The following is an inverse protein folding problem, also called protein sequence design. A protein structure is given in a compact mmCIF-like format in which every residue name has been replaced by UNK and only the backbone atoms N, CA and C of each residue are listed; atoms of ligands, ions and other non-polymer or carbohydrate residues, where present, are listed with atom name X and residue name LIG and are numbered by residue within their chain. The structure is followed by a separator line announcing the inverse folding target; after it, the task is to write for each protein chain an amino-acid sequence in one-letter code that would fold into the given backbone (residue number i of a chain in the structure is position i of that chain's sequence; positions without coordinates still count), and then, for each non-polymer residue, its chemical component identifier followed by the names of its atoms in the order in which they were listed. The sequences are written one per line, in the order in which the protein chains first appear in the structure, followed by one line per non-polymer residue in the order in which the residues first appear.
data_IF_251744087120
#
_entry.id   IF_251744087120
#
_cell.length_a   1.000
_cell.length_b   1.000
_cell.length_c   1.000
_cell.angle_alpha   90.00
_cell.angle_beta   90.00
_cell.angle_gamma   90.00
#
_symmetry.space_group_name_H-M   'P 1'
#
loop_
_entity.id
_entity.type
_entity.pdbx_description
1 polymer ?
#
# COMPACT_ATOMS: atom_id res chain seq x y z
N UNK A 1 15.65 -6.68 19.66
CA UNK A 1 14.57 -6.73 19.41
C UNK A 1 14.23 -5.28 18.40
N UNK A 2 14.10 -4.16 18.12
CA UNK A 2 13.77 -3.30 17.44
C UNK A 2 14.29 -3.47 16.27
N UNK A 3 15.00 -4.06 16.12
CA UNK A 3 15.20 -4.79 13.94
C UNK A 3 14.09 -5.42 13.66
N UNK A 4 13.85 -6.57 14.59
CA UNK A 4 12.84 -7.26 14.29
C UNK A 4 11.55 -7.17 14.20
N UNK A 5 10.72 -5.58 14.66
CA UNK A 5 9.50 -5.03 14.29
C UNK A 5 10.14 -4.20 13.12
N UNK A 6 11.37 -3.58 12.65
CA UNK A 6 11.67 -2.83 11.83
C UNK A 6 11.23 -3.85 10.18
N UNK A 7 11.86 -4.52 10.43
CA UNK A 7 11.61 -6.12 9.68
C UNK A 7 10.01 -6.33 9.29
N UNK A 8 9.31 -6.38 9.99
CA UNK A 8 8.19 -6.53 10.51
C UNK A 8 7.05 -5.81 9.58
N UNK A 9 7.29 -4.70 10.00
CA UNK A 9 6.94 -3.53 9.07
C UNK A 9 7.21 -3.51 7.48
N UNK A 10 8.16 -3.43 7.68
CA UNK A 10 8.92 -3.36 6.24
C UNK A 10 8.12 -4.52 4.94
N UNK A 11 8.05 -5.98 5.75
CA UNK A 11 7.42 -6.79 5.08
C UNK A 11 5.90 -6.56 4.81
N UNK A 12 5.21 -6.05 5.57
CA UNK A 12 3.63 -5.46 6.01
C UNK A 12 3.33 -4.42 5.16
N UNK A 13 4.37 -3.72 5.20
CA UNK A 13 4.71 -2.56 3.53
C UNK A 13 4.35 -3.28 2.21
N UNK A 14 5.71 -3.90 2.27
CA UNK A 14 5.85 -4.71 1.17
C UNK A 14 4.35 -5.46 0.63
N UNK A 15 3.71 -6.28 1.56
CA UNK A 15 2.68 -7.42 1.37
C UNK A 15 1.39 -5.90 0.80
N UNK A 16 1.06 -5.07 1.55
CA UNK A 16 0.40 -3.92 1.38
C UNK A 16 0.28 -4.04 -0.20
N UNK A 17 1.58 -3.01 -0.60
CA UNK A 17 2.09 -2.94 -2.04
C UNK A 17 1.92 -3.95 -3.22
N UNK A 18 1.91 -5.26 -2.70
CA UNK A 18 1.65 -6.46 -4.09
C UNK A 18 0.12 -6.64 -3.51
N UNK A 19 -0.79 -6.76 -2.32
CA UNK A 19 -2.53 -6.63 -2.86
C UNK A 19 -2.92 -5.47 -3.40
N UNK A 20 -2.18 -4.29 -3.50
CA UNK A 20 -2.64 -3.26 -4.17
C UNK A 20 -2.21 -3.68 -6.02
N UNK A 21 -1.28 -4.19 -6.11
CA UNK A 21 -0.68 -4.53 -7.22
C UNK A 21 -1.53 -5.51 -7.49
N UNK A 22 -2.26 -6.98 -7.00
CA UNK A 22 -3.12 -7.98 -6.99
C UNK A 22 -3.99 -7.56 -7.43
N UNK A 23 -5.01 -6.48 -6.61
CA UNK A 23 -6.06 -5.96 -6.94
C UNK A 23 -6.26 -5.39 -7.86
N UNK A 24 -5.78 -4.38 -8.62
CA UNK A 24 -5.46 -3.55 -9.71
C UNK A 24 -5.12 -3.91 -11.05
N UNK A 25 -4.54 -5.39 -10.87
CA UNK A 25 -4.47 -6.21 -12.30
C UNK A 25 -5.20 -7.46 -11.93
N UNK A 26 -5.96 -7.88 -11.37
CA UNK A 26 -6.51 -8.62 -11.28
C UNK A 26 -8.00 -8.39 -11.25
N UNK A 27 -8.22 -7.58 -10.56
CA UNK A 27 -9.78 -6.96 -11.00
C UNK A 27 -10.03 -6.15 -12.34
N UNK A 28 -11.55 -6.75 -12.67
CA UNK A 28 -12.15 -6.27 -13.93
C UNK A 28 -12.43 -4.95 -13.51
N UNK A 29 -11.36 -3.86 -14.20
CA UNK A 29 -11.83 -1.70 -14.68
C UNK A 29 -12.34 -1.98 -15.44
N UNK A 30 -13.33 -0.81 -15.37
CA UNK A 30 -13.62 0.28 -16.31
C UNK A 30 -12.68 0.12 -17.64
N UNK A 31 -12.97 -0.35 -19.16
CA UNK A 31 -12.24 -0.09 -19.84
C UNK A 31 -11.25 1.33 -20.28
N UNK A 32 -12.68 2.95 -20.00
CA UNK A 32 -11.95 3.96 -19.75
C UNK A 32 -11.07 4.18 -18.79
N UNK A 33 -10.11 3.25 -18.24
CA UNK A 33 -9.12 3.94 -17.01
C UNK A 33 -8.36 2.90 -17.40
N UNK A 34 -6.82 3.31 -17.64
CA UNK A 34 -5.74 2.68 -18.42
C UNK A 34 -5.26 2.44 -16.76
N UNK A 35 -4.90 0.55 -16.64
CA UNK A 35 -4.36 0.14 -15.41
C UNK A 35 -2.93 0.59 -14.93
N UNK A 36 -2.84 1.43 -15.98
CA UNK A 36 -1.13 1.67 -15.60
C UNK A 36 -1.44 3.14 -14.83
N UNK A 37 -2.40 3.69 -15.13
CA UNK A 37 -2.53 5.21 -14.34
C UNK A 37 -3.21 4.58 -12.55
N UNK A 38 -3.91 3.99 -12.72
CA UNK A 38 -4.05 3.21 -11.32
C UNK A 38 -3.20 3.02 -10.44
N UNK A 39 -2.46 1.83 -10.99
CA UNK A 39 -1.25 1.74 -10.39
C UNK A 39 -0.05 2.93 -10.06
N UNK A 40 -0.03 3.99 -10.71
CA UNK A 40 0.60 4.83 -10.42
C UNK A 40 0.21 5.70 -9.50
N UNK A 41 -1.17 5.95 -9.71
CA UNK A 41 -1.99 6.72 -8.47
C UNK A 41 -1.72 6.07 -7.24
N UNK A 42 -2.04 4.86 -6.76
CA UNK A 42 -1.76 3.98 -6.12
C UNK A 42 -0.37 3.64 -5.54
N UNK A 43 0.70 3.27 -6.37
CA UNK A 43 1.78 3.04 -5.80
C UNK A 43 2.70 3.86 -5.45
N UNK A 44 2.77 5.15 -6.03
CA UNK A 44 3.59 6.38 -6.47
C UNK A 44 3.85 7.24 -4.75
N UNK A 45 2.64 7.32 -4.34
CA UNK A 45 2.32 7.77 -3.11
C UNK A 45 3.36 6.57 -1.84
N UNK A 46 3.18 5.36 -2.20
CA UNK A 46 3.97 4.14 -1.48
C UNK A 46 5.66 4.69 -1.20
N UNK A 47 6.16 4.62 -2.77
CA UNK A 47 7.32 5.26 -3.05
C UNK A 47 8.32 5.95 -2.05
N UNK A 48 7.54 7.30 -2.00
CA UNK A 48 8.45 7.91 -0.85
C UNK A 48 8.23 7.61 0.83
N UNK A 49 7.79 6.71 1.25
CA UNK A 49 8.15 6.00 2.65
C UNK A 49 8.96 5.09 2.47
N UNK A 50 8.82 4.15 1.23
CA UNK A 50 9.65 3.27 0.91
C UNK A 50 10.80 3.58 1.10
N UNK A 51 11.37 4.63 0.71
CA UNK A 51 12.53 4.98 0.56
C UNK A 51 13.47 5.23 2.18
N UNK A 52 12.79 6.08 3.18
CA UNK A 52 12.90 6.60 4.18
C UNK A 52 12.95 5.01 5.15
N UNK A 53 12.26 4.28 5.34
CA UNK A 53 12.17 2.99 5.74
C UNK A 53 12.92 2.31 5.37
N UNK A 54 14.03 2.32 4.12
CA UNK A 54 15.21 1.47 4.10
C UNK A 54 16.19 1.89 4.24
N UNK A 55 16.20 3.48 4.55
CA UNK A 55 17.12 4.13 5.37
C UNK A 55 17.25 4.35 6.62
N UNK A 56 15.99 3.74 7.56
CA UNK A 56 15.59 3.07 9.07
C UNK A 56 15.19 4.66 9.59
N UNK A 57 14.90 5.25 9.08
CA UNK A 57 14.74 6.60 9.49
C UNK A 57 13.32 6.64 10.31
N UNK A 58 13.84 6.55 11.87
CA UNK A 58 11.96 6.29 12.83
C UNK A 58 11.13 7.21 12.07
N UNK A 59 11.25 8.56 12.16
CA UNK A 59 10.15 9.47 11.53
C UNK A 59 9.20 8.73 10.52
N UNK A 60 10.10 8.16 9.77
CA UNK A 60 9.47 7.33 8.86
C UNK A 60 8.60 5.94 8.86
N UNK A 61 8.85 5.66 10.09
CA UNK A 61 7.93 4.44 10.25
C UNK A 61 6.84 5.03 10.78
N UNK A 62 6.44 6.35 11.75
CA UNK A 62 5.50 6.77 12.43
C UNK A 62 4.25 6.81 11.34
N UNK A 63 5.18 8.07 10.45
CA UNK A 63 4.48 8.53 9.07
C UNK A 63 3.64 7.17 8.30
N UNK A 64 4.17 6.04 8.61
CA UNK A 64 3.90 5.00 7.19
C UNK A 64 2.42 4.53 7.94
N UNK A 65 2.52 4.42 9.54
CA UNK A 65 1.09 3.70 10.20
C UNK A 65 0.04 4.53 9.36
N UNK A 66 0.39 5.77 9.13
CA UNK A 66 -0.93 6.50 8.85
C UNK A 66 -1.63 6.16 7.72
N UNK A 67 -0.25 6.30 6.68
CA UNK A 67 -0.52 5.63 5.31
C UNK A 67 -0.96 4.50 5.17
N UNK A 68 -0.59 3.24 6.09
CA UNK A 68 -1.24 1.77 6.03
C UNK A 68 -2.16 1.54 6.41
N UNK A 69 -3.23 2.71 7.34
CA UNK A 69 -4.36 2.70 7.92
C UNK A 69 -5.28 3.09 7.06
N UNK A 70 -5.09 4.32 5.95
CA UNK A 70 -5.69 4.86 4.78
C UNK A 70 -5.87 4.19 4.02
N UNK A 71 -4.68 2.99 3.08
CA UNK A 71 -5.11 2.09 2.33
C UNK A 71 -5.50 0.90 2.86
N UNK A 72 -5.53 0.67 4.46
CA UNK A 72 -6.67 -0.41 4.68
C UNK A 72 -7.73 -0.12 5.03
N UNK A 73 -8.47 1.17 5.80
CA UNK A 73 -9.40 1.37 5.22
C UNK A 73 -9.97 1.86 4.00
N UNK A 74 -9.14 1.81 3.15
CA UNK A 74 -9.76 1.82 1.54
C UNK A 74 -9.95 0.29 0.84
N UNK A 75 -9.11 -0.76 1.49
CA UNK A 75 -9.04 -2.41 1.06
C UNK A 75 -10.43 -2.72 1.65
N UNK A 76 -10.84 -2.20 3.36
CA UNK A 76 -12.26 -2.75 3.60
C UNK A 76 -13.63 -2.22 3.23
N UNK A 77 -13.48 -0.62 2.42
CA UNK A 77 -13.81 0.26 1.57
C UNK A 77 -14.66 -0.90 0.25
N UNK A 78 -13.21 -1.31 -0.72
CA UNK A 78 -13.64 -2.10 -1.61
C UNK A 78 -14.21 -3.45 -1.18
N UNK A 79 -13.98 -3.87 -0.20
CA UNK A 79 -14.66 -5.59 0.33
C UNK A 79 -15.82 -5.21 0.49
N UNK A 80 -16.30 -4.32 1.19
CA UNK A 80 -17.47 -3.55 1.86
C UNK A 80 -18.32 -3.51 0.20
N UNK A 81 -18.29 -2.63 -0.86
CA UNK A 81 -18.61 -2.26 -1.99
C UNK A 81 -18.94 -3.30 -3.09
N UNK A 82 -18.22 -4.50 -2.79
CA UNK A 82 -17.90 -5.76 -3.70
C UNK A 82 -19.29 -6.62 -3.41
N UNK A 83 -19.77 -6.70 -2.25
CA UNK A 83 -21.14 -7.32 -1.20
C UNK A 83 -22.35 -7.21 -2.19
N UNK A 84 -22.42 -6.16 -3.24
CA UNK A 84 -23.74 -5.53 -4.23
C UNK A 84 -23.38 -6.69 -6.05
#
# INVERSE_FOLDING_TARGET
MVQFFKQLTLFSFLGLMVSLICWITLAKHSENFPTAALLILALLPLLFPLRGMLYGKPYTYAWNSFLMLFYFSHGIGEVYSAED
#
